data_IF_904959638640
#
_entry.id   IF_904959638640
#
_cell.length_a   1.000
_cell.length_b   1.000
_cell.length_c   1.000
_cell.angle_alpha   90.00
_cell.angle_beta   90.00
_cell.angle_gamma   90.00
#
_symmetry.space_group_name_H-M   'P 1'
#
loop_
_entity.id
_entity.type
_entity.pdbx_description
1 polymer ?
#
# COMPACT_ATOMS: atom_id res chain seq x y z
N UNK A 1 59.66 -39.62 0.34
CA UNK A 1 59.76 -39.42 1.58
C UNK A 1 59.38 -37.78 2.23
N UNK A 2 58.80 -37.66 3.28
CA UNK A 2 57.47 -38.29 3.92
C UNK A 2 56.80 -36.97 4.66
N UNK A 3 55.73 -36.87 4.73
CA UNK A 3 54.60 -36.44 5.83
C UNK A 3 54.59 -34.69 5.49
N UNK A 4 53.29 -34.55 4.68
CA UNK A 4 52.29 -33.67 5.43
C UNK A 4 50.65 -33.88 5.30
N UNK A 5 50.21 -35.11 5.68
CA UNK A 5 48.76 -35.11 5.39
C UNK A 5 48.24 -35.19 6.94
N UNK A 6 47.73 -33.94 7.59
CA UNK A 6 46.94 -34.19 8.94
C UNK A 6 45.80 -33.75 8.43
N UNK A 7 44.48 -34.38 8.17
CA UNK A 7 43.16 -34.36 8.42
C UNK A 7 43.09 -33.56 9.71
N UNK A 8 41.89 -32.32 9.72
CA UNK A 8 41.35 -31.97 10.08
C UNK A 8 40.00 -33.10 10.05
N UNK A 9 39.79 -34.04 11.20
CA UNK A 9 39.39 -34.63 11.47
C UNK A 9 38.43 -34.48 13.04
N UNK A 10 37.37 -33.60 13.03
CA UNK A 10 37.30 -32.93 14.46
C UNK A 10 35.99 -32.41 14.16
N UNK A 11 34.68 -33.08 14.78
CA UNK A 11 33.55 -31.71 15.07
C UNK A 11 32.30 -32.57 14.24
N UNK A 12 32.21 -33.93 14.03
CA UNK A 12 31.11 -34.71 13.54
C UNK A 12 30.58 -35.78 14.79
N UNK A 13 30.74 -35.33 16.25
CA UNK A 13 29.52 -36.14 17.24
C UNK A 13 29.47 -35.49 18.26
N UNK A 14 28.52 -34.66 18.19
CA UNK A 14 27.78 -34.34 19.29
C UNK A 14 26.72 -33.59 19.93
N UNK A 15 25.89 -33.11 18.87
CA UNK A 15 24.94 -32.41 18.83
C UNK A 15 23.75 -33.69 18.75
N UNK A 16 23.45 -34.41 20.24
CA UNK A 16 21.98 -35.01 20.43
C UNK A 16 20.75 -33.83 20.72
N UNK A 17 20.07 -34.12 19.88
CA UNK A 17 18.40 -34.52 19.80
C UNK A 17 17.90 -32.85 20.99
N UNK A 18 17.88 -31.76 20.38
CA UNK A 18 16.86 -30.88 20.23
C UNK A 18 15.98 -30.45 18.76
N UNK A 19 15.80 -31.40 17.73
CA UNK A 19 15.00 -31.43 17.03
C UNK A 19 13.52 -31.58 17.96
N UNK A 20 13.21 -30.46 18.53
CA UNK A 20 11.26 -30.21 18.68
C UNK A 20 10.69 -30.69 17.47
N UNK A 21 10.26 -31.48 17.97
CA UNK A 21 9.56 -32.60 16.68
C UNK A 21 8.31 -31.81 16.63
N UNK A 22 8.45 -30.03 15.96
CA UNK A 22 6.65 -29.15 15.89
C UNK A 22 6.88 -28.97 14.78
N UNK A 23 6.17 -30.38 13.44
CA UNK A 23 5.49 -30.30 12.32
C UNK A 23 4.59 -31.46 12.09
N UNK A 24 3.61 -31.60 13.28
CA UNK A 24 2.50 -32.14 12.76
C UNK A 24 1.61 -30.50 11.83
N UNK A 25 1.98 -30.10 11.28
CA UNK A 25 1.04 -29.59 10.31
C UNK A 25 -0.50 -30.19 9.65
N UNK A 26 -1.11 -29.41 10.13
CA UNK A 26 -2.42 -30.29 9.85
C UNK A 26 -3.06 -30.05 8.66
N UNK A 27 -2.27 -31.46 7.64
CA UNK A 27 -2.45 -31.24 5.85
C UNK A 27 -4.26 -31.12 5.86
N UNK A 28 -4.33 -30.26 5.58
CA UNK A 28 -6.09 -30.13 4.98
C UNK A 28 -5.92 -30.67 3.85
N UNK A 29 -6.57 -31.73 3.26
CA UNK A 29 -6.21 -32.25 2.28
C UNK A 29 -7.15 -31.61 0.99
N UNK A 30 -6.82 -31.32 0.24
CA UNK A 30 -7.43 -30.59 -1.08
C UNK A 30 -7.76 -29.46 -1.19
N UNK A 31 -8.00 -28.14 -0.83
CA UNK A 31 -8.24 -27.01 -1.04
C UNK A 31 -7.50 -25.78 -1.18
N UNK A 32 -6.15 -25.98 -0.36
CA UNK A 32 -5.01 -24.79 -0.17
C UNK A 32 -3.57 -25.76 0.08
N UNK A 33 -3.29 -26.16 -1.23
CA UNK A 33 -1.67 -26.92 -1.30
C UNK A 33 -0.99 -26.44 -0.33
N UNK A 34 -0.14 -26.52 0.56
CA UNK A 34 1.06 -25.93 1.21
C UNK A 34 2.15 -25.76 -0.04
N UNK A 35 1.78 -25.02 -0.64
CA UNK A 35 3.40 -23.78 -1.08
C UNK A 35 4.06 -23.57 -0.56
N UNK A 36 5.12 -24.07 -0.01
CA UNK A 36 5.96 -23.61 0.00
C UNK A 36 6.55 -22.05 -0.32
N UNK A 37 5.64 -21.19 0.01
CA UNK A 37 5.78 -19.96 -0.80
C UNK A 37 6.55 -19.25 0.70
N UNK A 38 8.30 -19.52 0.07
CA UNK A 38 9.07 -18.68 0.79
C UNK A 38 10.42 -18.28 -0.51
N UNK A 39 10.24 -17.17 -0.43
CA UNK A 39 11.60 -16.62 -1.62
C UNK A 39 12.80 -17.46 -0.92
N UNK A 40 13.46 -18.38 -1.51
CA UNK A 40 14.68 -18.91 -1.15
C UNK A 40 15.40 -18.91 -2.47
N UNK A 41 16.41 -18.81 -2.04
CA UNK A 41 18.14 -18.81 -2.89
C UNK A 41 18.07 -20.48 -3.43
N UNK A 42 17.98 -20.53 -4.74
CA UNK A 42 17.66 -21.24 -5.61
C UNK A 42 19.46 -22.40 -4.96
N UNK A 43 18.85 -23.71 -4.89
CA UNK A 43 20.54 -24.91 -4.72
C UNK A 43 20.72 -24.90 -5.88
N UNK A 44 20.35 -24.74 -6.76
CA UNK A 44 20.96 -25.67 -8.24
C UNK A 44 22.19 -24.07 -8.95
N UNK A 45 21.82 -23.05 -8.40
CA UNK A 45 22.56 -22.20 -9.24
C UNK A 45 24.22 -21.57 -8.67
N UNK A 46 24.83 -21.41 -9.54
CA UNK A 46 26.67 -20.69 -9.03
C UNK A 46 26.02 -19.32 -9.13
N UNK A 47 25.03 -18.85 -9.67
CA UNK A 47 24.41 -17.34 -9.95
C UNK A 47 23.58 -17.25 -8.63
N UNK A 48 23.70 -16.53 -7.64
CA UNK A 48 22.79 -16.08 -6.58
C UNK A 48 21.53 -15.40 -6.72
N UNK A 49 20.61 -16.56 -7.52
CA UNK A 49 19.09 -16.56 -7.92
C UNK A 49 17.92 -16.38 -6.44
N UNK A 50 17.34 -16.13 -6.47
CA UNK A 50 16.39 -15.59 -5.16
C UNK A 50 14.72 -16.57 -6.57
N UNK A 51 14.37 -17.56 -5.64
CA UNK A 51 13.00 -18.09 -6.31
C UNK A 51 12.47 -17.30 -5.79
N UNK A 52 11.46 -16.45 -6.03
CA UNK A 52 10.60 -15.51 -5.46
C UNK A 52 9.22 -16.36 -5.31
N UNK A 53 8.32 -15.79 -4.44
CA UNK A 53 6.87 -16.26 -4.34
C UNK A 53 6.25 -15.84 -5.07
N UNK A 54 5.13 -16.72 -6.11
CA UNK A 54 4.54 -15.65 -6.59
C UNK A 54 2.90 -15.18 -5.93
N UNK A 55 2.77 -15.54 -4.73
CA UNK A 55 1.90 -15.06 -3.96
C UNK A 55 1.98 -13.26 -2.97
N UNK A 56 3.39 -13.38 -3.57
CA UNK A 56 4.19 -12.01 -2.83
C UNK A 56 4.95 -11.16 -4.00
N UNK A 57 6.03 -11.74 -4.76
CA UNK A 57 6.34 -11.37 -6.13
C UNK A 57 5.91 -11.26 -7.28
N UNK A 58 4.87 -12.06 -7.40
CA UNK A 58 3.73 -12.42 -8.79
C UNK A 58 3.53 -11.02 -9.44
N UNK A 59 3.72 -11.13 -10.53
CA UNK A 59 3.21 -10.15 -12.04
C UNK A 59 2.17 -9.89 -11.52
N UNK A 60 1.06 -9.85 -10.91
CA UNK A 60 -0.24 -9.88 -10.61
C UNK A 60 -0.28 -9.06 -9.64
N UNK A 61 0.47 -9.03 -8.69
CA UNK A 61 0.58 -8.40 -7.34
C UNK A 61 1.27 -6.95 -8.16
N UNK A 62 2.30 -6.69 -8.79
CA UNK A 62 3.32 -5.81 -9.01
C UNK A 62 1.97 -4.92 -10.24
N UNK A 63 1.46 -5.03 -11.05
CA UNK A 63 1.07 -4.91 -11.58
C UNK A 63 -0.98 -4.41 -11.38
N UNK A 64 -1.16 -5.19 -10.15
CA UNK A 64 -2.01 -4.82 -9.68
C UNK A 64 -1.71 -3.41 -8.50
N UNK A 65 -0.99 -3.24 -7.93
CA UNK A 65 -0.62 -2.15 -6.78
C UNK A 65 -0.03 -0.80 -7.92
N UNK A 66 -0.07 -1.19 -9.40
CA UNK A 66 0.22 0.39 -9.92
C UNK A 66 -0.96 0.31 -10.79
N UNK A 67 -1.58 -0.75 -11.03
CA UNK A 67 -3.03 -0.33 -11.67
C UNK A 67 -4.20 0.55 -10.64
N UNK A 68 -3.74 -0.32 -9.41
CA UNK A 68 -4.56 0.72 -8.31
C UNK A 68 -4.04 1.92 -8.26
N UNK A 69 -2.83 2.35 -7.74
CA UNK A 69 -2.66 3.77 -8.13
C UNK A 69 -2.60 4.67 -9.32
N UNK A 70 -2.59 4.63 -10.30
CA UNK A 70 -3.08 4.92 -11.81
C UNK A 70 -4.79 4.85 -11.65
N UNK A 71 -5.48 4.16 -10.83
CA UNK A 71 -6.92 4.05 -10.85
C UNK A 71 -7.55 5.18 -9.92
N UNK A 72 -6.45 5.53 -8.70
CA UNK A 72 -6.65 6.62 -7.40
C UNK A 72 -6.37 8.10 -8.60
N UNK A 73 -5.38 7.57 -9.08
CA UNK A 73 -5.04 8.90 -10.08
C UNK A 73 -5.98 9.55 -10.95
N UNK A 74 -6.92 8.90 -11.73
CA UNK A 74 -7.59 9.03 -12.40
C UNK A 74 -8.88 9.13 -11.49
N UNK A 75 -9.01 8.34 -10.42
CA UNK A 75 -10.14 8.97 -9.34
C UNK A 75 -10.29 10.43 -8.71
N UNK A 76 -8.75 10.58 -8.74
CA UNK A 76 -8.62 12.42 -8.16
C UNK A 76 -8.68 13.27 -9.45
N UNK A 77 -8.30 12.75 -10.72
CA UNK A 77 -8.46 13.65 -11.80
C UNK A 77 -9.91 14.26 -12.32
N UNK A 78 -10.19 12.62 -12.39
CA UNK A 78 -11.78 13.00 -13.54
C UNK A 78 -13.30 12.89 -12.83
N UNK A 79 -12.64 12.03 -11.61
CA UNK A 79 -13.81 11.77 -10.94
C UNK A 79 -14.00 12.27 -9.46
N UNK A 80 -13.43 13.28 -8.65
CA UNK A 80 -13.13 13.33 -7.70
C UNK A 80 -14.18 13.06 -6.29
N UNK A 81 -15.37 12.82 -6.98
CA UNK A 81 -16.51 12.41 -5.81
C UNK A 81 -16.19 10.79 -5.85
N UNK A 82 -15.82 9.93 -6.76
CA UNK A 82 -14.99 8.36 -6.47
C UNK A 82 -13.69 8.60 -5.90
N UNK A 83 -13.37 9.45 -5.46
CA UNK A 83 -12.45 9.46 -5.34
C UNK A 83 -12.15 8.85 -3.52
N UNK A 84 -13.02 9.05 -2.99
CA UNK A 84 -13.76 8.44 -1.16
C UNK A 84 -13.35 6.60 -1.51
N UNK A 85 -14.31 6.52 -2.33
CA UNK A 85 -14.66 4.82 -3.27
C UNK A 85 -13.30 4.41 -3.26
N UNK A 86 -12.64 4.93 -4.27
CA UNK A 86 -10.78 4.74 -5.06
C UNK A 86 -10.17 4.45 -3.91
N UNK A 87 -9.68 5.78 -2.72
CA UNK A 87 -9.52 5.17 -1.43
C UNK A 87 -10.03 4.13 -0.83
N UNK A 88 -10.76 3.71 -0.16
CA UNK A 88 -11.48 2.83 0.34
C UNK A 88 -11.23 1.20 -0.41
N UNK A 89 -11.05 1.03 -1.68
CA UNK A 89 -10.43 0.02 -2.79
C UNK A 89 -8.77 -0.30 -1.98
N UNK A 90 -7.99 0.82 -2.18
CA UNK A 90 -6.87 1.55 -2.26
C UNK A 90 -6.17 0.58 -1.20
N UNK A 91 -6.99 1.04 0.30
CA UNK A 91 -6.58 0.58 1.44
C UNK A 91 -6.74 -1.10 1.66
N UNK A 92 -8.12 -1.52 0.94
CA UNK A 92 -8.57 -2.79 1.54
C UNK A 92 -7.37 -3.79 0.57
N UNK A 93 -6.90 -3.47 -1.05
CA UNK A 93 -5.65 -4.02 -1.56
C UNK A 93 -4.43 -3.92 -0.76
N UNK A 94 -4.14 -2.51 0.10
CA UNK A 94 -2.99 -2.64 0.82
C UNK A 94 -3.39 -3.60 2.22
N UNK A 95 -4.12 -3.95 2.37
CA UNK A 95 -4.02 -4.71 3.79
C UNK A 95 -3.81 -5.78 3.17
N UNK A 96 -4.89 -6.43 2.31
CA UNK A 96 -4.37 -7.77 1.54
C UNK A 96 -3.02 -8.16 1.17
N UNK A 97 -2.36 -7.46 0.65
CA UNK A 97 -0.94 -7.65 -0.12
C UNK A 97 -0.36 -7.71 1.06
N UNK A 98 -0.27 -6.65 2.30
CA UNK A 98 0.29 -6.84 3.71
C UNK A 98 0.01 -7.72 4.21
N UNK A 99 -1.42 -8.71 4.38
CA UNK A 99 -1.31 -9.91 5.69
C UNK A 99 -0.53 -10.62 4.67
N UNK A 100 -0.99 -10.77 3.42
CA UNK A 100 -0.23 -12.16 2.48
C UNK A 100 1.49 -11.89 2.94
N UNK A 101 2.02 -10.85 2.76
CA UNK A 101 3.40 -10.93 3.10
C UNK A 101 4.14 -11.07 5.34
N UNK A 102 2.84 -11.01 5.37
CA UNK A 102 2.68 -11.50 6.98
C UNK A 102 2.76 -12.96 7.10
N UNK A 103 4.06 -13.84 6.82
CA UNK A 103 4.38 -15.05 6.91
C UNK A 103 5.60 -15.50 8.27
N UNK A 104 5.34 -16.78 8.77
CA UNK A 104 6.50 -16.67 9.70
C UNK A 104 7.56 -17.34 9.45
N UNK A 105 8.61 -16.13 10.17
CA UNK A 105 9.75 -16.21 9.31
C UNK A 105 10.31 -17.74 9.35
N UNK A 106 11.02 -18.36 8.46
CA UNK A 106 11.82 -19.59 7.91
C UNK A 106 13.20 -19.43 7.83
N UNK A 107 13.91 -20.42 8.34
CA UNK A 107 15.62 -20.14 8.21
C UNK A 107 15.77 -20.38 6.67
N UNK A 108 16.15 -19.50 6.10
CA UNK A 108 16.62 -19.27 4.88
C UNK A 108 16.16 -18.40 4.16
N UNK A 109 14.83 -17.82 4.67
CA UNK A 109 14.04 -17.46 3.74
C UNK A 109 14.19 -15.74 3.57
N UNK A 110 14.05 -15.27 2.85
CA UNK A 110 14.68 -14.12 2.58
C UNK A 110 13.59 -13.17 2.56
N UNK A 111 12.19 -13.24 3.60
CA UNK A 111 11.14 -12.63 3.94
C UNK A 111 11.53 -10.56 4.02
N UNK A 112 12.79 -10.32 4.99
CA UNK A 112 12.59 -8.92 5.41
C UNK A 112 12.57 -7.82 3.93
N UNK A 113 13.24 -8.71 2.59
CA UNK A 113 13.09 -8.04 1.24
C UNK A 113 11.94 -8.31 0.88
N UNK A 114 11.17 -8.65 1.06
CA UNK A 114 10.09 -9.58 0.59
C UNK A 114 8.91 -7.85 1.48
N UNK A 115 9.02 -7.65 2.82
CA UNK A 115 8.33 -6.50 3.65
C UNK A 115 8.90 -5.44 3.15
N UNK A 116 10.09 -5.47 3.07
CA UNK A 116 10.73 -3.88 2.35
C UNK A 116 9.97 -3.53 1.23
N UNK A 117 10.24 -4.60 -0.26
CA UNK A 117 9.84 -3.62 -1.17
C UNK A 117 8.36 -3.90 -1.20
N UNK A 118 7.15 -4.42 -0.36
CA UNK A 118 5.62 -4.32 -0.48
C UNK A 118 5.35 -3.14 0.60
N UNK A 119 6.31 -3.20 1.34
CA UNK A 119 6.06 -1.95 2.60
C UNK A 119 6.50 -0.36 1.65
N UNK A 120 7.28 -0.55 1.05
CA UNK A 120 7.90 0.55 0.30
C UNK A 120 7.17 1.12 -0.70
N UNK A 121 6.04 0.17 -1.72
CA UNK A 121 5.54 0.30 -2.88
C UNK A 121 4.07 0.47 -2.00
N UNK A 122 3.61 -0.27 -1.00
CA UNK A 122 2.25 0.16 -0.53
C UNK A 122 2.20 1.44 0.22
N UNK A 123 3.67 1.93 0.88
CA UNK A 123 3.34 3.69 1.15
C UNK A 123 3.56 4.41 0.23
N UNK A 124 4.46 4.21 -0.59
CA UNK A 124 4.62 5.88 -1.31
C UNK A 124 3.12 6.09 -2.57
N UNK A 125 2.88 4.60 -3.03
CA UNK A 125 1.89 4.61 -3.87
C UNK A 125 0.28 5.27 -3.31
N UNK A 126 0.05 4.85 -1.75
CA UNK A 126 -0.62 5.08 -0.84
C UNK A 126 -0.57 7.11 -0.33
N UNK A 127 1.08 6.92 -0.55
CA UNK A 127 0.97 8.45 -0.43
C UNK A 127 0.32 9.66 -1.18
N UNK A 128 0.14 9.02 -2.16
CA UNK A 128 -0.61 9.97 -3.79
C UNK A 128 -1.84 10.03 -2.86
N UNK A 129 -2.62 9.50 -2.30
CA UNK A 129 -3.60 9.59 -1.90
C UNK A 129 -4.31 10.81 -1.42
N UNK A 130 -3.37 11.43 -0.19
CA UNK A 130 -3.70 12.34 0.54
C UNK A 130 -4.09 13.58 -0.17
N UNK A 131 -5.24 14.06 0.02
CA UNK A 131 -5.73 15.07 -0.58
C UNK A 131 -5.14 16.57 0.41
N UNK A 132 -4.77 17.43 -1.28
CA UNK A 132 -4.47 18.92 -0.47
C UNK A 132 -4.97 20.03 -0.04
N UNK A 133 -6.16 19.28 0.36
CA UNK A 133 -7.03 20.44 0.47
C UNK A 133 -7.74 19.97 1.96
N UNK A 134 -8.09 21.04 3.01
CA UNK A 134 -8.23 20.43 4.10
C UNK A 134 -9.42 19.75 4.70
N UNK A 135 -10.83 20.31 3.35
CA UNK A 135 -12.50 19.92 3.66
C UNK A 135 -12.19 18.46 3.38
N UNK A 136 -11.54 17.62 2.62
CA UNK A 136 -11.72 16.46 2.28
C UNK A 136 -10.67 15.40 3.34
N UNK A 137 -9.49 16.27 3.65
CA UNK A 137 -8.28 15.18 4.90
C UNK A 137 -9.53 15.35 5.70
N UNK A 138 -10.80 16.06 6.18
CA UNK A 138 -11.81 16.04 7.46
C UNK A 138 -12.63 14.76 7.18
N UNK A 139 -12.67 14.72 6.18
CA UNK A 139 -13.89 13.89 5.58
C UNK A 139 -13.34 12.47 5.85
N UNK A 140 -12.44 12.00 5.34
CA UNK A 140 -11.10 10.97 4.97
C UNK A 140 -10.29 10.88 5.99
N UNK A 141 -10.27 11.46 7.21
CA UNK A 141 -9.89 11.03 8.54
C UNK A 141 -9.44 9.95 8.76
N UNK A 142 -10.68 9.18 9.35
CA UNK A 142 -10.53 7.65 9.10
C UNK A 142 -9.54 6.67 8.16
N UNK A 143 -9.70 7.19 7.49
CA UNK A 143 -9.04 6.13 6.16
C UNK A 143 -7.48 6.45 6.02
N UNK A 144 -7.28 7.64 6.58
CA UNK A 144 -5.75 7.97 6.55
C UNK A 144 -5.36 7.61 7.87
N UNK A 145 -5.84 7.62 9.24
CA UNK A 145 -5.51 7.08 10.38
C UNK A 145 -5.58 5.46 10.10
N UNK A 146 -6.09 5.00 9.57
CA UNK A 146 -6.09 3.40 9.58
C UNK A 146 -4.84 3.07 8.47
N UNK A 147 -4.54 3.94 7.07
CA UNK A 147 -3.56 3.77 6.98
C UNK A 147 -2.08 4.09 7.83
N UNK A 148 -2.05 5.38 8.45
CA UNK A 148 -1.08 5.44 9.18
C UNK A 148 -1.20 4.01 10.25
N UNK A 149 -1.81 3.84 10.71
CA UNK A 149 -2.05 3.10 11.95
C UNK A 149 -1.34 1.62 11.17
N UNK A 150 -1.48 1.30 9.98
CA UNK A 150 -1.25 -0.18 9.06
C UNK A 150 0.09 0.22 8.89
N UNK A 151 0.66 1.54 8.70
CA UNK A 151 2.09 1.20 8.34
C UNK A 151 2.97 1.78 9.79
N UNK A 152 2.27 2.06 10.73
CA UNK A 152 3.02 2.23 11.97
C UNK A 152 3.65 1.02 12.82
N UNK A 153 2.18 0.29 12.48
CA UNK A 153 2.74 -1.59 12.89
C UNK A 153 3.70 -1.84 11.82
N UNK A 154 3.30 -1.90 10.89
CA UNK A 154 4.92 -2.05 9.76
C UNK A 154 5.84 -2.02 10.25
N UNK A 155 6.27 -0.53 10.55
CA UNK A 155 7.36 0.01 11.16
C UNK A 155 8.10 -0.69 12.24
N UNK A 156 7.14 -0.61 13.08
CA UNK A 156 7.36 -1.00 14.62
C UNK A 156 7.59 -2.76 14.65
N UNK A 157 7.09 -3.70 13.49
CA UNK A 157 7.28 -4.81 13.14
C UNK A 157 9.00 -5.05 12.48
N UNK A 158 9.35 -3.83 11.35
CA UNK A 158 10.38 -3.84 11.18
C UNK A 158 11.56 -3.60 11.94
N UNK A 159 11.59 -2.78 12.65
CA UNK A 159 12.48 -1.69 13.68
C UNK A 159 12.65 -2.69 14.53
N UNK A 160 12.39 -3.53 14.72
CA UNK A 160 12.37 -4.81 15.88
C UNK A 160 13.31 -5.75 15.12
N UNK A 161 13.86 -5.84 13.53
CA UNK A 161 14.34 -6.76 13.05
C UNK A 161 15.46 -5.60 12.66
N UNK A 162 15.87 -4.58 12.19
CA UNK A 162 16.12 -3.12 11.68
C UNK A 162 17.49 -3.26 11.87
N UNK A 163 18.63 -4.25 12.64
CA UNK A 163 20.11 -4.22 12.94
C UNK A 163 20.65 -4.57 11.81
N UNK A 164 20.00 -4.92 11.04
CA UNK A 164 20.58 -5.31 9.74
C UNK A 164 20.38 -3.89 8.04
N UNK A 165 19.32 -3.02 8.70
CA UNK A 165 18.83 -2.30 7.33
C UNK A 165 19.01 -0.91 7.43
N UNK A 166 20.16 -0.37 8.08
CA UNK A 166 20.43 0.89 8.49
C UNK A 166 20.91 2.02 7.65
N UNK A 167 21.15 1.70 6.45
CA UNK A 167 21.19 3.05 5.23
C UNK A 167 19.93 3.46 4.21
N UNK A 168 18.76 2.42 4.10
CA UNK A 168 17.47 2.85 3.03
C UNK A 168 16.69 3.37 4.07
N UNK A 169 16.76 2.96 5.66
CA UNK A 169 15.73 3.11 6.53
C UNK A 169 15.51 4.86 6.26
N UNK A 170 16.70 5.26 7.01
CA UNK A 170 16.69 6.03 7.14
C UNK A 170 16.70 7.35 5.88
N UNK A 171 16.84 6.93 4.80
CA UNK A 171 16.80 7.74 3.66
C UNK A 171 15.09 7.86 3.56
N UNK A 172 14.44 6.30 3.28
CA UNK A 172 13.05 6.81 3.75
C UNK A 172 12.42 7.61 5.18
N UNK A 173 12.95 7.70 5.85
CA UNK A 173 12.34 8.50 7.16
C UNK A 173 12.34 9.90 7.15
N UNK A 174 13.83 10.24 6.33
CA UNK A 174 14.20 11.55 6.03
C UNK A 174 13.08 12.19 5.09
N UNK A 175 13.11 11.02 3.97
CA UNK A 175 12.30 11.91 2.53
C UNK A 175 10.73 11.77 3.56
N UNK A 176 10.09 10.82 3.90
CA UNK A 176 9.33 10.78 4.65
C UNK A 176 8.96 11.93 5.82
N UNK A 177 9.81 12.33 6.63
CA UNK A 177 9.47 13.23 7.68
C UNK A 177 9.55 14.54 6.72
N UNK A 178 10.40 14.57 5.63
CA UNK A 178 10.36 15.90 4.84
C UNK A 178 9.14 16.09 4.25
N UNK A 179 7.89 15.52 3.51
CA UNK A 179 6.81 15.46 3.17
C UNK A 179 6.16 15.83 4.37
N UNK A 180 6.09 14.76 5.13
CA UNK A 180 4.91 15.23 6.14
C UNK A 180 5.19 16.34 7.20
N UNK A 181 6.23 16.99 6.79
CA UNK A 181 6.74 18.44 7.31
C UNK A 181 6.29 19.41 6.27
N UNK A 182 6.24 18.93 5.56
CA UNK A 182 6.01 20.02 4.17
C UNK A 182 4.49 20.11 3.97
N UNK A 183 3.76 18.85 4.00
CA UNK A 183 2.25 18.77 4.60
C UNK A 183 1.98 19.82 5.40
N UNK A 184 2.25 19.51 6.47
CA UNK A 184 1.97 20.53 8.02
C UNK A 184 2.54 22.04 8.07
N UNK A 185 3.36 22.75 7.05
CA UNK A 185 3.84 23.34 7.12
C UNK A 185 2.98 24.04 6.33
N UNK A 186 2.82 23.61 5.05
CA UNK A 186 1.39 24.03 3.98
C UNK A 186 0.36 23.83 4.93
N UNK A 187 0.16 23.00 5.70
CA UNK A 187 -1.44 23.29 6.51
C UNK A 187 -1.39 24.84 7.22
N UNK A 188 0.01 25.08 8.05
CA UNK A 188 -0.31 25.63 9.09
C UNK A 188 -0.13 27.07 8.33
N UNK A 189 0.47 27.24 7.32
CA UNK A 189 0.33 28.12 5.85
C UNK A 189 -0.98 28.88 5.79
N UNK A 190 -1.33 27.86 5.10
CA UNK A 190 -2.93 28.11 4.68
C UNK A 190 -4.14 28.30 6.04
N UNK A 191 -4.40 27.50 6.59
CA UNK A 191 -4.69 28.33 7.86
C UNK A 191 -4.81 29.50 8.55
N UNK A 192 -3.04 30.53 8.97
CA UNK A 192 -3.03 31.41 9.20
C UNK A 192 -3.17 32.07 7.67
N UNK A 193 -3.17 31.94 6.51
CA UNK A 193 -3.60 32.80 5.60
C UNK A 193 -5.25 33.45 5.31
N UNK A 194 -5.94 31.85 5.22
CA UNK A 194 -7.10 32.23 5.10
C UNK A 194 -7.96 32.51 6.22
N UNK A 195 -7.37 33.28 6.87
CA UNK A 195 -8.35 34.71 7.92
C UNK A 195 -8.03 35.45 7.40
N UNK A 196 -6.88 36.04 6.35
CA UNK A 196 -6.31 37.31 5.91
C UNK A 196 -7.08 37.38 4.61
N UNK A 197 -7.48 36.81 4.19
CA UNK A 197 -8.13 36.54 2.83
C UNK A 197 -9.27 36.88 2.56
N UNK A 198 -10.50 37.66 2.62
CA UNK A 198 -11.64 37.80 2.24
C UNK A 198 -12.07 38.20 1.22
N UNK A 199 -11.38 38.72 0.18
CA UNK A 199 -11.46 39.86 -0.55
C UNK A 199 -10.87 39.23 -2.10
N UNK A 200 -9.96 38.33 -2.33
CA UNK A 200 -9.28 37.85 -3.24
C UNK A 200 -9.89 36.59 -4.17
N UNK A 201 -9.76 36.55 -5.69
CA UNK A 201 -10.07 35.75 -6.44
C UNK A 201 -10.15 34.11 -6.01
N UNK A 202 -10.96 33.34 -5.57
CA UNK A 202 -10.57 32.12 -5.15
C UNK A 202 -9.87 30.76 -6.58
N UNK A 203 -10.35 31.91 -7.76
CA UNK A 203 -9.92 30.82 -8.74
C UNK A 203 -8.67 30.22 -9.08
N UNK A 204 -8.05 31.60 -9.64
CA UNK A 204 -6.52 30.49 -9.85
C UNK A 204 -6.05 30.39 -8.73
N UNK A 205 -5.69 30.46 -7.23
CA UNK A 205 -5.14 29.58 -6.48
C UNK A 205 -5.51 28.74 -6.39
N UNK A 206 -6.79 27.77 -6.68
CA UNK A 206 -7.17 26.73 -6.87
C UNK A 206 -6.22 25.26 -7.70
N UNK A 207 -6.50 26.39 -9.23
CA UNK A 207 -5.77 25.25 -10.12
C UNK A 207 -4.39 25.49 -9.90
N UNK A 208 -3.84 26.22 -9.62
CA UNK A 208 -1.92 25.97 -9.50
C UNK A 208 -1.99 25.22 -8.19
N UNK A 209 -2.50 24.79 -7.21
CA UNK A 209 -3.00 24.07 -6.39
C UNK A 209 -2.92 22.62 -6.57
N UNK A 210 -3.73 22.42 -7.33
CA UNK A 210 -4.16 20.98 -7.96
C UNK A 210 -3.23 20.69 -8.74
N UNK A 211 -2.65 21.30 -9.72
CA UNK A 211 -1.58 21.13 -10.33
C UNK A 211 -0.33 20.74 -9.98
N UNK A 212 -0.11 21.16 -9.05
CA UNK A 212 1.30 20.82 -8.13
C UNK A 212 1.38 19.55 -7.19
N UNK A 213 0.02 19.37 -6.81
CA UNK A 213 -0.49 18.62 -6.49
C UNK A 213 -0.35 17.14 -6.78
N UNK A 214 -0.63 17.05 -8.18
CA UNK A 214 -0.93 16.43 -9.06
C UNK A 214 0.70 15.88 -9.60
N UNK A 215 1.09 16.87 -9.93
CA UNK A 215 2.58 16.20 -10.10
C UNK A 215 3.51 15.89 -9.00
N UNK A 216 3.49 16.13 -7.96
CA UNK A 216 3.59 15.84 -6.89
C UNK A 216 3.40 14.43 -6.62
N UNK A 217 1.95 14.11 -6.79
CA UNK A 217 1.14 12.67 -7.14
C UNK A 217 1.89 11.54 -7.73
N UNK A 218 2.08 12.06 -9.25
CA UNK A 218 2.97 11.24 -10.54
C UNK A 218 4.21 11.61 -9.63
N UNK A 219 5.04 11.93 -9.18
CA UNK A 219 6.96 11.96 -9.22
C UNK A 219 6.41 10.70 -7.49
N UNK A 220 5.87 11.11 -6.88
CA UNK A 220 5.54 9.95 -5.93
C UNK A 220 5.11 8.54 -5.80
N UNK A 221 3.71 8.54 -7.06
CA UNK A 221 3.96 7.00 -7.97
C UNK A 221 4.68 6.21 -8.42
N UNK A 222 5.45 7.19 -9.05
CA UNK A 222 6.55 6.61 -10.45
C UNK A 222 7.82 6.69 -9.81
N UNK A 223 7.99 7.17 -8.63
CA UNK A 223 9.27 7.09 -7.94
C UNK A 223 9.86 5.08 -7.55
N UNK A 224 8.73 5.29 -6.87
CA UNK A 224 8.30 3.90 -6.53
C UNK A 224 8.62 2.36 -6.86
N UNK A 225 7.67 2.63 -8.57
CA UNK A 225 7.66 1.42 -8.88
C UNK A 225 8.81 1.54 -9.47
N UNK A 226 9.98 2.33 -10.24
CA UNK A 226 11.26 2.36 -10.28
C UNK A 226 11.96 1.60 -9.31
N UNK A 227 11.94 1.99 -8.69
CA UNK A 227 12.59 1.61 -7.22
C UNK A 227 12.55 0.18 -7.16
N UNK A 228 11.40 -0.24 -6.87
CA UNK A 228 11.11 -1.66 -6.78
C UNK A 228 11.44 -2.31 -8.07
N UNK A 229 11.20 -2.07 -9.16
CA UNK A 229 11.50 -2.62 -10.39
C UNK A 229 13.26 -2.89 -10.63
N UNK A 230 13.65 -1.66 -9.83
CA UNK A 230 15.25 -1.71 -10.40
C UNK A 230 15.74 -2.86 -8.99
N UNK A 231 15.06 -2.91 -7.89
CA UNK A 231 15.37 -3.77 -6.62
C UNK A 231 15.32 -5.41 -7.12
N UNK A 232 14.24 -5.41 -7.56
CA UNK A 232 14.13 -6.85 -8.11
C UNK A 232 15.11 -7.14 -9.50
N UNK A 233 15.09 -6.23 -10.00
CA UNK A 233 16.17 -6.93 -10.70
C UNK A 233 17.92 -6.70 -10.73
N UNK A 234 18.20 -5.97 -9.77
CA UNK A 234 19.60 -6.09 -8.86
C UNK A 234 19.70 -7.13 -8.12
N UNK A 235 18.52 -7.69 -7.54
CA UNK A 235 18.83 -9.04 -6.47
C UNK A 235 18.38 -10.28 -7.30
N UNK A 236 18.12 -10.36 -9.36
CA UNK A 236 17.61 -11.14 -9.41
C UNK A 236 16.42 -12.00 -9.28
N UNK A 237 15.37 -11.38 -8.97
CA UNK A 237 13.86 -12.05 -8.23
C UNK A 237 14.10 -12.18 -10.00
N UNK A 238 13.69 -13.64 -9.63
CA UNK A 238 12.56 -14.11 -10.99
C UNK A 238 11.22 -14.01 -10.49
N UNK A 239 10.60 -13.29 -11.31
CA UNK A 239 8.72 -13.05 -11.02
C UNK A 239 8.76 -14.26 -11.68
N UNK A 240 7.34 -15.11 -10.80
CA UNK A 240 6.83 -15.77 -11.74
C UNK A 240 5.69 -15.34 -13.11
N UNK A 241 6.09 -16.27 -14.01
CA UNK A 241 5.49 -15.93 -15.12
C UNK A 241 4.33 -16.45 -15.54
N UNK A 242 3.78 -16.94 -14.52
CA UNK A 242 2.45 -17.61 -14.29
C UNK A 242 1.36 -16.62 -13.48
N UNK A 243 0.37 -16.54 -13.98
CA UNK A 243 -0.67 -15.93 -13.17
C UNK A 243 -1.13 -16.92 -12.43
N UNK A 244 -0.60 -18.21 -11.89
CA UNK A 244 -1.51 -19.35 -11.71
C UNK A 244 -1.47 -19.24 -10.06
N UNK A 245 -0.94 -18.83 -9.27
CA UNK A 245 -1.23 -18.11 -7.95
C UNK A 245 -2.28 -17.57 -7.50
N UNK A 246 -3.30 -17.70 -6.93
CA UNK A 246 -4.91 -17.42 -6.96
C UNK A 246 -4.67 -15.64 -5.75
N UNK A 247 -3.18 -15.59 -5.38
CA UNK A 247 -3.10 -14.20 -4.43
C UNK A 247 -3.02 -12.88 -5.44
N UNK A 248 -2.44 -13.42 -6.26
CA UNK A 248 -2.04 -12.43 -7.34
C UNK A 248 -3.22 -12.16 -8.49
N UNK A 249 -4.27 -13.54 -8.84
CA UNK A 249 -5.16 -12.87 -9.65
C UNK A 249 -6.01 -12.17 -9.14
N UNK A 250 -6.20 -12.33 -7.44
CA UNK A 250 -7.05 -11.94 -6.77
C UNK A 250 -6.93 -9.90 -6.74
N UNK A 251 -5.71 -9.92 -6.72
CA UNK A 251 -5.49 -8.51 -6.55
C UNK A 251 -5.46 -7.82 -7.89
N UNK A 252 -4.85 -8.19 -8.83
CA UNK A 252 -4.68 -8.10 -10.55
C UNK A 252 -6.12 -7.83 -10.81
N UNK A 253 -7.28 -8.78 -10.80
CA UNK A 253 -8.73 -8.79 -10.81
C UNK A 253 -9.04 -7.58 -10.47
N UNK A 254 -9.07 -7.29 -9.03
CA UNK A 254 -9.66 -6.18 -8.36
C UNK A 254 -9.23 -4.81 -8.70
N UNK A 255 -8.38 -5.04 -8.90
CA UNK A 255 -7.20 -3.73 -9.63
C UNK A 255 -7.69 -2.84 -11.13
N UNK A 256 -8.20 -4.02 -11.54
CA UNK A 256 -8.41 -3.82 -13.14
C UNK A 256 -10.36 -3.42 -12.99
N UNK A 257 -10.87 -4.29 -12.21
CA UNK A 257 -11.98 -3.95 -12.04
C UNK A 257 -12.39 -2.21 -11.78
N UNK A 258 -11.24 -1.72 -10.29
CA UNK A 258 -11.23 -0.78 -10.15
C UNK A 258 -11.22 0.24 -11.12
N UNK A 259 -9.94 -0.14 -12.09
CA UNK A 259 -9.47 0.95 -12.57
C UNK A 259 -10.36 1.18 -14.35
N UNK A 260 -11.30 0.06 -14.67
CA UNK A 260 -12.32 0.33 -15.66
C UNK A 260 -13.43 1.05 -14.88
N UNK A 261 -14.09 0.61 -13.82
CA UNK A 261 -14.81 1.36 -12.99
C UNK A 261 -14.83 3.08 -13.14
N UNK A 262 -13.60 3.66 -12.34
CA UNK A 262 -12.64 4.53 -12.48
C UNK A 262 -13.05 5.38 -14.11
N UNK A 263 -12.01 4.83 -14.85
CA UNK A 263 -12.09 5.82 -15.76
C UNK A 263 -13.48 5.51 -16.51
N UNK A 264 -14.32 4.80 -16.46
CA UNK A 264 -15.45 4.57 -16.93
C UNK A 264 -16.61 6.16 -16.47
N UNK A 265 -16.73 5.76 -15.15
CA UNK A 265 -17.07 6.98 -14.64
C UNK A 265 -16.58 8.41 -14.33
N UNK A 266 -15.29 8.59 -15.12
CA UNK A 266 -14.57 9.83 -15.26
C UNK A 266 -15.21 10.00 -17.04
N UNK A 267 -15.03 8.89 -18.06
CA UNK A 267 -15.79 9.88 -18.60
C UNK A 267 -17.08 10.19 -19.15
N UNK A 268 -17.80 9.06 -18.45
CA UNK A 268 -19.08 9.66 -18.25
C UNK A 268 -19.46 11.38 -18.17
N UNK A 269 -18.78 11.67 -16.48
CA UNK A 269 -18.87 13.38 -16.22
C UNK A 269 -18.01 13.82 -17.90
N UNK A 270 -17.12 13.69 -18.03
CA UNK A 270 -16.48 14.38 -19.41
C UNK A 270 -18.31 14.36 -20.31
N UNK A 271 -18.65 13.31 -20.68
CA UNK A 271 -19.45 13.08 -22.24
C UNK A 271 -20.95 14.60 -21.48
N UNK A 272 -21.13 14.14 -20.07
CA UNK A 272 -21.96 14.66 -19.50
C UNK A 272 -22.08 15.97 -19.74
N UNK A 273 -20.69 16.64 -18.59
CA UNK A 273 -20.35 18.09 -19.24
C UNK A 273 -20.53 18.93 -20.41
N UNK A 274 -19.92 17.31 -21.64
CA UNK A 274 -19.54 18.56 -22.85
C UNK A 274 -20.86 18.35 -23.83
N UNK A 275 -21.92 17.56 -23.25
CA UNK A 275 -23.62 17.42 -23.75
C UNK A 275 -24.77 18.81 -23.40
N UNK A 276 -23.54 19.74 -21.93
CA UNK A 276 -24.92 20.49 -21.61
C UNK A 276 -26.52 20.15 -21.26
N UNK A 277 -26.46 18.67 -21.02
CA UNK A 277 -27.24 18.36 -20.46
C UNK A 277 -27.83 18.72 -18.95
N UNK A 278 -28.30 19.66 -18.63
CA UNK A 278 -28.68 19.69 -16.92
C UNK A 278 -28.83 18.39 -16.08
N UNK A 279 -28.22 18.13 -15.27
CA UNK A 279 -27.18 17.70 -14.48
C UNK A 279 -28.19 17.52 -13.14
N UNK A 280 -29.52 17.17 -13.10
CA UNK A 280 -30.62 17.33 -12.18
C UNK A 280 -30.74 15.83 -11.48
N UNK A 281 -30.17 14.44 -11.99
CA UNK A 281 -29.80 13.08 -10.83
C UNK A 281 -28.89 13.45 -9.96
N UNK A 282 -27.52 13.87 -10.20
CA UNK A 282 -26.47 13.64 -9.15
C UNK A 282 -26.06 14.59 -8.06
N UNK A 283 -27.21 15.62 -7.37
CA UNK A 283 -27.16 15.90 -6.40
C UNK A 283 -27.48 14.92 -4.95
N UNK A 284 -28.81 14.16 -5.82
CA UNK A 284 -29.14 13.09 -4.12
C UNK A 284 -28.20 11.96 -4.18
N UNK A 285 -27.63 11.11 -4.68
CA UNK A 285 -26.59 10.68 -4.53
C UNK A 285 -25.02 10.90 -3.74
N UNK A 286 -24.73 12.05 -3.82
CA UNK A 286 -23.73 12.65 -2.92
C UNK A 286 -23.74 12.93 -1.56
N UNK A 287 -24.68 13.04 -0.98
CA UNK A 287 -24.87 13.63 0.69
C UNK A 287 -25.20 11.88 1.24
N UNK A 288 -25.63 11.04 0.49
CA UNK A 288 -25.94 9.73 1.29
C UNK A 288 -24.60 8.65 1.94
N UNK A 289 -23.92 8.81 1.03
CA UNK A 289 -22.90 7.56 1.59
C UNK A 289 -21.51 8.18 2.55
N UNK A 290 -20.81 9.06 2.25
CA UNK A 290 -19.92 9.69 2.92
C UNK A 290 -20.71 10.41 4.51
N UNK A 291 -21.87 10.26 4.68
CA UNK A 291 -22.72 11.14 5.69
C UNK A 291 -23.55 9.96 6.65
N UNK A 292 -23.80 8.83 5.92
CA UNK A 292 -24.13 7.63 6.86
C UNK A 292 -23.30 7.04 7.70
N UNK A 293 -22.19 7.66 7.90
CA UNK A 293 -21.39 7.23 9.09
C UNK A 293 -21.51 8.89 10.63
N UNK A 294 -21.76 9.54 9.45
CA UNK A 294 -21.68 10.88 10.92
C UNK A 294 -23.25 10.63 11.75
N UNK A 295 -24.19 9.71 10.73
CA UNK A 295 -25.85 9.40 11.40
C UNK A 295 -25.83 8.43 12.69
N UNK A 296 -25.13 7.47 12.24
CA UNK A 296 -24.84 6.65 13.45
C UNK A 296 -24.53 6.75 14.45
N UNK A 297 -23.62 7.99 14.29
CA UNK A 297 -23.20 8.42 16.00
C UNK A 297 -23.76 9.86 16.48
N UNK A 298 -25.30 10.10 15.80
CA UNK A 298 -25.71 10.97 16.36
C UNK A 298 -27.12 10.60 16.96
N UNK A 299 -27.71 9.19 16.50
CA UNK A 299 -28.70 8.01 17.09
C UNK A 299 -28.25 7.99 18.27
N UNK A 300 -27.06 7.96 19.02
CA UNK A 300 -26.33 7.45 19.88
C UNK A 300 -26.45 8.11 20.98
N UNK A 301 -26.44 9.60 20.71
CA UNK A 301 -26.52 10.34 22.03
C UNK A 301 -28.13 10.93 22.23
N UNK A 302 -28.74 11.41 21.86
CA UNK A 302 -30.59 11.24 21.67
C UNK A 302 -31.40 10.41 22.54
N UNK A 303 -31.17 9.46 23.09
CA UNK A 303 -31.90 8.26 23.75
C UNK A 303 -31.57 8.35 25.23
N UNK A 304 -30.79 9.06 25.51
CA UNK A 304 -30.54 9.46 26.79
C UNK A 304 -30.81 10.47 28.05
N UNK A 305 -31.87 11.27 27.55
CA UNK A 305 -32.26 12.09 28.55
C UNK A 305 -33.74 12.05 28.58
N UNK A 306 -34.76 11.06 29.08
CA UNK A 306 -35.79 10.81 29.68
C UNK A 306 -36.41 10.09 31.16
N UNK A 307 -35.85 10.50 32.01
CA UNK A 307 -35.97 10.25 33.13
C UNK A 307 -35.67 10.85 34.65
N UNK A 308 -37.25 11.49 35.20
CA UNK A 308 -37.43 12.18 36.24
C UNK A 308 -37.54 13.82 36.28
N UNK A 309 -38.56 14.31 36.13
CA UNK A 309 -39.26 14.85 37.47
C UNK A 309 -40.58 14.18 37.47
#
# INVERSE_FOLDING_TARGET
MSSKDKSIDYLASGGRAWAVNVRRTVEWPGLVGTSNAYTTFSAASQACVLNSDDDIYGIGICLGLYLQWASLMVATWIAPEAACYARSIANTITIAVLTNTFKPPQVGSVIVLEWWIHGFDTFFLQLGTVPFSFKPITASAWSLEAVMVTWTAIIVANVTWQTMIRESAVIGCIVGAFFTSAGLVGILWNATHASNEKDKEPEKEGLRAAALSTCLQVVLGIIPIIETEITMRVNNIQMGETLSASGQLIILSVSIFFFVATVGGGLKNIIMSASHLPNRVSDVSRDCLCNLRSSIDVERLGQGSGVRK
#
